data_IF_227777259291
#
_entry.id   IF_227777259291
#
_cell.length_a   1.000
_cell.length_b   1.000
_cell.length_c   1.000
_cell.angle_alpha   90.00
_cell.angle_beta   90.00
_cell.angle_gamma   90.00
#
_symmetry.space_group_name_H-M   'P 1'
#
loop_
_entity.id
_entity.type
_entity.pdbx_description
1 polymer ?
#
# COMPACT_ATOMS: atom_id res chain seq x y z
N UNK A 1 -18.19 -7.03 -5.14
CA UNK A 1 -18.75 -5.47 -6.20
C UNK A 1 -17.98 -4.61 -5.48
N UNK A 2 -17.10 -4.05 -6.68
CA UNK A 2 -16.56 -2.53 -6.36
C UNK A 2 -17.39 -1.24 -6.04
N UNK A 3 -16.89 -0.74 -5.06
CA UNK A 3 -17.72 0.14 -4.62
C UNK A 3 -16.87 1.72 -5.01
N UNK A 4 -15.52 1.71 -5.09
CA UNK A 4 -15.09 2.81 -5.76
C UNK A 4 -14.11 2.35 -7.08
N UNK A 5 -14.10 2.95 -8.14
CA UNK A 5 -13.21 2.40 -9.05
C UNK A 5 -11.98 1.95 -8.63
N UNK A 6 -11.04 1.18 -9.11
CA UNK A 6 -9.76 1.33 -9.93
C UNK A 6 -8.99 2.26 -10.87
N UNK A 7 -8.86 3.36 -9.91
CA UNK A 7 -8.26 4.20 -11.33
C UNK A 7 -6.96 3.54 -11.65
N UNK A 8 -6.78 3.81 -13.31
CA UNK A 8 -5.74 3.56 -13.86
C UNK A 8 -5.02 4.37 -14.28
N UNK A 9 -3.30 4.18 -14.53
CA UNK A 9 -2.61 5.30 -14.66
C UNK A 9 -3.14 6.15 -15.94
N UNK A 10 -3.57 5.91 -16.60
CA UNK A 10 -4.04 6.66 -18.04
C UNK A 10 -5.34 7.85 -17.51
N UNK A 11 -5.81 7.27 -16.47
CA UNK A 11 -7.18 7.98 -16.13
C UNK A 11 -7.07 9.47 -15.60
N UNK A 12 -5.19 9.16 -15.06
CA UNK A 12 -4.61 10.25 -13.88
C UNK A 12 -4.87 11.81 -14.53
N UNK A 13 -4.50 12.72 -14.59
CA UNK A 13 -3.58 14.04 -14.63
C UNK A 13 -2.48 13.78 -14.14
N UNK A 14 -1.58 14.79 -15.16
CA UNK A 14 0.03 15.15 -14.35
C UNK A 14 -0.33 14.77 -13.32
N UNK A 15 -0.63 15.13 -12.61
CA UNK A 15 0.02 15.49 -10.67
C UNK A 15 -0.27 13.83 -10.62
N UNK A 16 -1.71 13.62 -10.89
CA UNK A 16 -1.85 12.17 -10.40
C UNK A 16 -0.73 11.07 -10.57
N UNK A 17 -0.93 11.24 -12.19
CA UNK A 17 0.43 10.09 -12.60
C UNK A 17 1.62 9.93 -12.31
N UNK A 18 2.65 11.39 -11.72
CA UNK A 18 3.47 11.48 -10.56
C UNK A 18 3.49 11.04 -8.85
N UNK A 19 2.25 11.06 -8.51
CA UNK A 19 1.76 10.50 -7.53
C UNK A 19 1.68 8.67 -7.78
N UNK A 20 0.63 8.03 -8.71
CA UNK A 20 0.95 6.85 -8.90
C UNK A 20 2.38 6.42 -9.54
N UNK A 21 3.40 6.94 -10.09
CA UNK A 21 4.86 6.49 -10.58
C UNK A 21 5.37 6.55 -9.01
N UNK A 22 5.51 7.74 -8.02
CA UNK A 22 6.03 7.79 -6.82
C UNK A 22 5.62 6.51 -5.82
N UNK A 23 4.43 5.85 -6.23
CA UNK A 23 4.13 4.93 -5.49
C UNK A 23 4.66 3.85 -6.00
N UNK A 24 4.89 3.78 -7.01
CA UNK A 24 5.36 2.48 -7.85
C UNK A 24 7.05 1.93 -7.59
N UNK A 25 7.47 3.72 -7.61
CA UNK A 25 9.24 3.61 -7.34
C UNK A 25 9.05 2.75 -5.33
N UNK A 26 8.66 3.43 -4.59
CA UNK A 26 8.67 3.87 -3.26
C UNK A 26 8.44 2.42 -2.66
N UNK A 27 8.12 1.65 -3.56
CA UNK A 27 7.10 0.29 -3.73
C UNK A 27 8.23 -0.98 -4.26
N UNK A 28 9.09 -0.53 -5.14
CA UNK A 28 10.02 -1.23 -5.83
C UNK A 28 9.20 -2.12 -6.73
N UNK A 29 8.13 -1.60 -7.42
CA UNK A 29 6.66 -2.67 -8.28
C UNK A 29 6.26 -2.20 -9.51
N UNK A 30 6.15 -2.66 -10.49
CA UNK A 30 5.56 -2.91 -11.35
C UNK A 30 4.50 -2.41 -11.76
N UNK A 31 3.41 -2.82 -10.77
CA UNK A 31 1.86 -2.16 -10.56
C UNK A 31 1.76 -1.71 -9.21
N UNK A 32 0.85 -0.88 -9.49
CA UNK A 32 0.17 -0.22 -7.87
C UNK A 32 -0.77 -1.06 -7.58
N UNK A 33 -0.78 -1.37 -6.33
CA UNK A 33 -1.96 -2.50 -5.64
C UNK A 33 -3.53 -1.51 -5.66
N UNK A 34 -4.00 -2.62 -5.77
CA UNK A 34 -5.55 -2.23 -5.47
C UNK A 34 -6.30 -1.33 -4.63
N UNK A 35 -5.85 -1.30 -3.81
CA UNK A 35 -5.94 -0.89 -2.46
C UNK A 35 -5.46 1.22 -2.86
N UNK A 36 -4.06 1.34 -3.34
CA UNK A 36 -3.80 2.61 -3.64
C UNK A 36 -4.43 2.70 -5.00
N UNK A 37 -5.06 2.08 -6.09
CA UNK A 37 -5.92 2.89 -7.38
C UNK A 37 -7.19 2.99 -6.32
N UNK A 38 -7.78 2.46 -5.49
CA UNK A 38 -8.96 2.79 -5.03
C UNK A 38 -8.53 4.25 -4.22
N UNK A 39 -7.20 4.20 -3.70
CA UNK A 39 -7.34 5.58 -3.01
C UNK A 39 -7.11 6.87 -3.94
N UNK A 40 -6.67 6.79 -5.20
CA UNK A 40 -5.90 7.35 -6.20
C UNK A 40 -7.23 8.27 -7.28
N UNK A 41 -8.61 7.93 -6.51
CA UNK A 41 -10.03 8.59 -7.07
C UNK A 41 -9.65 9.65 -5.84
N UNK A 42 -8.55 10.49 -5.04
CA UNK A 42 -8.18 11.18 -4.35
C UNK A 42 -6.91 11.51 -4.18
N UNK A 43 -6.41 11.90 -5.59
CA UNK A 43 -4.69 11.59 -5.89
C UNK A 43 -3.41 12.28 -4.65
N UNK A 44 -4.06 13.21 -4.24
CA UNK A 44 -3.24 14.00 -3.07
C UNK A 44 -3.61 13.61 -2.12
N UNK A 45 -4.16 12.54 -1.18
CA UNK A 45 -4.82 11.68 -0.19
C UNK A 45 -4.14 10.84 -0.66
N UNK A 46 -4.25 10.34 -1.81
CA UNK A 46 -3.08 9.18 -1.60
C UNK A 46 -1.81 9.57 -1.64
N UNK A 47 -1.18 10.02 -2.23
CA UNK A 47 0.12 11.12 -2.43
C UNK A 47 0.84 10.81 -0.51
N UNK A 48 -0.10 11.49 -0.06
CA UNK A 48 0.27 11.67 1.65
C UNK A 48 -0.07 10.28 2.84
N UNK A 49 -1.16 9.82 2.33
CA UNK A 49 -1.13 8.37 2.97
C UNK A 49 -0.17 7.46 2.55
N UNK A 50 0.75 6.96 0.97
CA UNK A 50 1.11 6.16 0.64
C UNK A 50 3.15 6.70 1.27
N UNK A 51 3.30 8.09 1.37
CA UNK A 51 3.77 8.22 1.79
C UNK A 51 4.35 8.12 3.04
N UNK A 52 3.16 8.56 4.10
CA UNK A 52 3.22 7.76 5.71
C UNK A 52 3.54 6.39 5.35
N UNK A 53 2.77 5.43 4.66
CA UNK A 53 3.35 3.86 4.78
C UNK A 53 4.52 3.88 4.32
N UNK A 54 5.07 4.41 3.06
CA UNK A 54 6.37 4.44 2.67
C UNK A 54 7.48 3.73 3.72
N UNK A 55 7.51 5.54 4.41
CA UNK A 55 8.11 5.54 6.17
C UNK A 55 8.34 4.73 6.71
N UNK A 56 7.02 4.30 7.22
CA UNK A 56 7.10 3.17 7.77
C UNK A 56 7.18 1.97 7.79
N UNK A 57 7.00 1.28 6.53
CA UNK A 57 7.59 0.06 6.10
C UNK A 57 8.87 0.16 6.10
N UNK A 58 9.69 1.11 5.19
CA UNK A 58 10.97 1.19 4.75
C UNK A 58 12.00 2.12 5.40
N UNK A 59 11.60 3.26 6.17
CA UNK A 59 12.55 4.33 6.48
C UNK A 59 12.42 3.61 8.06
N UNK A 60 11.31 3.24 8.68
CA UNK A 60 11.48 3.35 9.95
C UNK A 60 12.85 2.24 11.04
N UNK A 61 12.94 2.79 11.88
CA UNK A 61 13.68 1.54 12.59
C UNK A 61 13.61 0.72 13.38
N UNK A 62 11.81 -0.22 13.27
CA UNK A 62 11.63 -0.74 13.59
C UNK A 62 11.64 -2.38 13.22
N UNK A 63 12.44 -3.32 13.73
CA UNK A 63 12.54 -4.51 13.47
C UNK A 63 11.36 -5.46 12.68
N UNK A 64 11.51 -5.87 11.13
CA UNK A 64 10.85 -5.96 10.04
C UNK A 64 9.90 -6.88 10.52
N UNK A 65 10.31 -8.30 11.33
CA UNK A 65 9.44 -8.97 12.05
C UNK A 65 8.08 -8.73 13.15
N UNK A 66 8.47 -7.24 13.60
CA UNK A 66 7.82 -6.15 14.32
C UNK A 66 6.42 -5.81 13.47
N UNK A 67 7.17 -5.55 12.42
CA UNK A 67 6.30 -4.22 11.81
C UNK A 67 5.26 -5.46 10.91
N UNK A 68 5.45 -6.34 10.33
CA UNK A 68 4.76 -7.35 9.96
C UNK A 68 3.90 -8.50 10.62
N UNK A 69 4.58 -8.53 11.84
CA UNK A 69 3.52 -9.09 12.98
C UNK A 69 2.32 -7.74 13.60
N UNK A 70 2.28 -6.40 13.43
CA UNK A 70 1.27 -5.37 12.97
C UNK A 70 0.61 -5.69 12.35
N UNK A 71 1.03 -5.86 11.04
CA UNK A 71 -0.06 -5.41 10.38
C UNK A 71 -0.64 -6.50 9.97
N UNK A 72 -0.11 -7.85 10.19
CA UNK A 72 -0.93 -9.11 10.21
C UNK A 72 -2.60 -9.29 11.14
N UNK A 73 -1.50 -8.21 12.91
CA UNK A 73 -2.72 -8.48 14.00
C UNK A 73 -3.61 -7.57 13.16
N UNK A 74 -3.63 -6.69 12.78
CA UNK A 74 -4.31 -5.30 12.36
C UNK A 74 -5.48 -6.21 11.12
N UNK A 75 -4.63 -6.58 10.45
CA UNK A 75 -5.45 -7.46 9.12
C UNK A 75 -6.29 -8.49 9.75
N UNK A 76 -5.80 -9.28 10.77
CA UNK A 76 -6.90 -10.68 11.57
C UNK A 76 -8.48 -9.68 12.16
N UNK A 77 -7.85 -8.46 12.90
CA UNK A 77 -8.95 -7.95 13.47
C UNK A 77 -9.91 -7.07 12.67
N UNK A 78 -9.80 -6.76 11.59
CA UNK A 78 -10.64 -6.50 10.90
C UNK A 78 -10.71 -6.99 9.26
N UNK A 79 -10.28 -8.18 9.63
CA UNK A 79 -10.91 -9.42 8.73
C UNK A 79 -10.76 -8.96 7.20
N UNK A 80 -9.11 -8.75 6.84
CA UNK A 80 -8.52 -8.25 5.64
C UNK A 80 -7.91 -9.21 4.90
N UNK A 81 -8.62 -10.07 4.21
CA UNK A 81 -7.96 -11.43 3.55
C UNK A 81 -6.81 -11.11 2.63
N UNK A 82 -7.03 -9.35 2.03
CA UNK A 82 -5.71 -9.74 1.48
C UNK A 82 -4.46 -9.01 2.19
N UNK A 83 -4.86 -8.53 3.14
CA UNK A 83 -3.49 -8.09 3.52
C UNK A 83 -2.97 -9.14 4.44
N UNK A 84 -4.16 -9.94 4.95
CA UNK A 84 -3.24 -11.40 5.70
C UNK A 84 -2.84 -12.40 5.08
N UNK A 85 -3.20 -12.51 3.38
CA UNK A 85 -2.48 -13.43 2.79
C UNK A 85 -1.21 -12.98 2.55
N UNK A 86 -1.09 -11.16 2.07
CA UNK A 86 0.19 -11.05 1.52
C UNK A 86 1.15 -10.85 2.91
N UNK A 87 0.77 -10.14 3.89
CA UNK A 87 1.70 -10.18 5.03
C UNK A 87 2.16 -11.23 5.93
N UNK A 88 1.04 -12.45 5.71
CA UNK A 88 1.38 -13.48 6.55
C UNK A 88 2.69 -14.36 5.93
N UNK A 89 2.69 -14.03 4.51
CA UNK A 89 3.96 -14.45 3.66
C UNK A 89 5.56 -13.72 4.35
N UNK A 90 5.22 -12.52 4.21
CA UNK A 90 6.50 -11.68 4.26
C UNK A 90 6.47 -11.92 6.33
N UNK A 91 6.01 -11.72 7.05
CA UNK A 91 5.92 -12.07 8.05
C UNK A 91 6.37 -13.34 8.91
N UNK A 92 6.36 -14.63 7.92
CA UNK A 92 7.09 -16.01 7.98
C UNK A 92 8.53 -15.64 7.60
N UNK A 93 8.85 -14.85 6.48
CA UNK A 93 10.25 -14.56 5.84
C UNK A 93 10.86 -14.04 6.99
N UNK A 94 10.50 -13.08 7.64
CA UNK A 94 10.71 -12.21 8.56
C UNK A 94 11.43 -12.90 10.47
N UNK A 95 10.95 -13.75 10.12
CA UNK A 95 10.88 -14.46 11.27
C UNK A 95 10.21 -13.73 12.53
#
# INVERSE_FOLDING_TARGET
MVRVPYVSREELDAEGRQIYDKIRQDRNTEEVGLQFRALLNSPQAAGHLTSLGASLRFQSSMPENLKELAIILVAREWNSDIEWTGHSILAAKAG
#
